data_IF_443088335526
#
_entry.id   IF_443088335526
#
_cell.length_a   1.000
_cell.length_b   1.000
_cell.length_c   1.000
_cell.angle_alpha   90.00
_cell.angle_beta   90.00
_cell.angle_gamma   90.00
#
_symmetry.space_group_name_H-M   'P 1'
#
loop_
_entity.id
_entity.type
_entity.pdbx_description
1 polymer ?
#
# COMPACT_ATOMS: atom_id res chain seq x y z
N UNK A 1 13.68 -16.03 -3.23
CA UNK A 1 13.14 -14.42 -4.03
C UNK A 1 13.14 -13.83 -2.95
N UNK A 2 13.59 -12.82 -2.95
CA UNK A 2 13.10 -11.37 -1.62
C UNK A 2 11.78 -10.73 -1.76
N UNK A 3 11.50 -10.27 -0.85
CA UNK A 3 10.51 -9.52 -0.90
C UNK A 3 10.39 -8.56 0.25
N UNK A 4 10.16 -7.63 -0.29
CA UNK A 4 9.87 -6.20 1.17
C UNK A 4 8.43 -5.85 0.76
N UNK A 5 7.61 -5.39 2.40
CA UNK A 5 6.45 -4.92 2.54
C UNK A 5 6.27 -3.82 2.87
N UNK A 6 6.01 -2.37 2.15
CA UNK A 6 5.61 -1.19 3.08
C UNK A 6 4.29 -0.93 3.33
N UNK A 7 3.84 -1.76 4.48
CA UNK A 7 2.52 -1.93 4.35
C UNK A 7 2.12 -0.69 5.41
N UNK A 8 0.83 -0.17 4.62
CA UNK A 8 0.13 1.18 4.83
C UNK A 8 0.96 2.43 4.33
N UNK A 9 1.89 1.99 3.22
CA UNK A 9 2.38 3.14 2.96
C UNK A 9 1.49 4.18 2.09
N UNK A 10 0.57 3.22 1.26
CA UNK A 10 -0.19 4.41 0.61
C UNK A 10 -1.32 4.82 2.06
N UNK A 11 -1.74 4.46 2.99
CA UNK A 11 -1.93 5.04 4.38
C UNK A 11 -1.08 6.39 4.47
N UNK A 12 -0.08 6.26 4.85
CA UNK A 12 0.85 7.20 5.02
C UNK A 12 0.58 8.46 4.15
N UNK A 13 1.15 8.36 2.69
CA UNK A 13 0.79 8.77 1.77
C UNK A 13 -0.46 10.07 1.52
N UNK A 14 -1.46 9.03 2.29
CA UNK A 14 -3.17 9.56 2.02
C UNK A 14 -3.39 10.35 3.53
N UNK A 15 -2.78 9.96 4.42
CA UNK A 15 -2.57 11.45 5.69
C UNK A 15 -1.34 12.35 5.61
N UNK A 16 -0.45 12.77 4.93
CA UNK A 16 0.41 13.74 4.39
C UNK A 16 1.22 12.95 5.24
N UNK A 17 2.04 12.05 5.77
CA UNK A 17 2.94 11.67 6.98
C UNK A 17 4.20 11.28 5.57
N UNK A 18 4.11 11.28 4.36
CA UNK A 18 4.99 10.84 3.51
C UNK A 18 4.67 11.85 1.96
N UNK A 19 5.53 12.23 1.40
CA UNK A 19 5.35 12.73 0.34
C UNK A 19 4.71 12.12 -0.52
N UNK A 20 4.12 12.35 -2.01
CA UNK A 20 3.65 11.38 -2.88
C UNK A 20 5.53 11.51 -4.09
N UNK A 21 6.55 12.32 -4.16
CA UNK A 21 7.47 12.62 -4.07
C UNK A 21 8.70 11.65 -3.53
N UNK A 22 8.60 11.76 -1.70
CA UNK A 22 9.38 10.34 -1.72
C UNK A 22 8.75 9.42 -1.68
N UNK A 23 7.31 8.25 -1.87
CA UNK A 23 7.04 7.40 -2.31
C UNK A 23 7.23 7.02 -3.94
N UNK A 24 7.74 8.30 -4.81
CA UNK A 24 7.70 7.90 -6.18
C UNK A 24 9.68 8.23 -6.34
N UNK A 25 10.16 8.23 -5.42
CA UNK A 25 11.27 7.99 -5.68
C UNK A 25 12.41 6.40 -4.91
N UNK A 26 11.40 6.05 -3.97
CA UNK A 26 11.60 4.85 -3.56
C UNK A 26 11.07 3.93 -4.95
N UNK A 27 9.90 3.96 -5.71
CA UNK A 27 9.94 3.22 -6.95
C UNK A 27 11.11 3.18 -7.69
N UNK A 28 11.68 4.74 -7.85
CA UNK A 28 12.65 4.95 -8.98
C UNK A 28 13.95 4.13 -8.19
N UNK A 29 14.26 4.31 -7.28
CA UNK A 29 15.57 3.48 -6.53
C UNK A 29 15.75 2.31 -6.79
N UNK A 30 14.23 1.14 -6.37
CA UNK A 30 14.35 0.15 -6.74
C UNK A 30 14.39 -0.44 -7.94
N UNK A 31 13.50 0.08 -9.18
CA UNK A 31 13.98 0.14 -10.23
C UNK A 31 15.38 0.12 -10.53
N UNK A 32 16.33 1.47 -10.93
CA UNK A 32 17.48 2.19 -10.93
C UNK A 32 18.37 0.75 -10.51
N UNK A 33 17.97 0.01 -9.06
CA UNK A 33 18.54 -1.21 -8.65
C UNK A 33 18.55 -2.86 -9.08
N UNK A 34 17.46 -2.01 -10.15
CA UNK A 34 17.03 -3.38 -11.06
C UNK A 34 16.47 -4.72 -10.28
N UNK A 35 15.12 -4.50 -9.61
CA UNK A 35 14.01 -4.36 -9.34
C UNK A 35 14.34 -5.94 -8.25
N UNK A 36 15.58 -5.72 -7.28
CA UNK A 36 16.24 -6.80 -6.72
C UNK A 36 15.30 -7.74 -5.94
N UNK A 37 13.75 -7.09 -5.69
CA UNK A 37 13.05 -7.77 -4.53
C UNK A 37 11.46 -7.64 -5.16
N UNK A 38 10.54 -8.91 -4.94
CA UNK A 38 9.23 -7.67 -4.80
C UNK A 38 9.04 -7.06 -3.91
N UNK A 39 8.39 -5.92 -4.22
CA UNK A 39 8.03 -4.87 -3.72
C UNK A 39 6.71 -4.39 -3.95
N UNK A 40 6.14 -5.05 -2.26
CA UNK A 40 4.52 -4.62 -2.03
C UNK A 40 4.01 -3.44 -1.31
N UNK A 41 3.38 -2.59 -1.47
CA UNK A 41 2.92 -1.14 -1.11
C UNK A 41 1.38 -1.61 -0.53
N UNK A 42 1.18 -1.46 0.51
CA UNK A 42 -0.39 -1.45 0.67
C UNK A 42 -1.04 -0.23 1.34
N UNK A 43 -2.27 -0.13 1.90
CA UNK A 43 -2.66 1.11 2.25
C UNK A 43 -4.30 1.19 0.94
N UNK A 44 -4.61 2.41 1.15
CA UNK A 44 -5.65 2.87 0.45
C UNK A 44 -5.37 4.37 -0.44
N UNK A 45 -6.37 4.77 -0.89
CA UNK A 45 -5.95 6.35 -1.98
C UNK A 45 -5.02 6.12 -2.86
N UNK A 46 -4.57 5.01 -3.68
CA UNK A 46 -3.35 5.02 -4.72
C UNK A 46 -3.50 5.76 -5.65
N UNK A 47 -2.63 6.82 -5.58
CA UNK A 47 -2.53 7.96 -6.58
C UNK A 47 -2.16 7.34 -8.44
N UNK A 48 -2.88 7.84 -9.51
CA UNK A 48 -2.40 7.46 -10.83
C UNK A 48 -1.16 7.54 -11.18
N UNK A 49 0.06 8.62 -10.44
CA UNK A 49 1.04 8.50 -10.68
C UNK A 49 2.06 6.93 -10.18
N UNK A 50 1.72 6.78 -9.02
CA UNK A 50 2.07 5.56 -8.52
C UNK A 50 1.78 3.85 -9.11
N UNK A 51 -0.21 4.17 -9.59
CA UNK A 51 -0.60 3.16 -10.21
C UNK A 51 0.24 2.57 -11.35
N UNK A 52 0.54 4.02 -12.29
CA UNK A 52 1.31 3.84 -13.57
C UNK A 52 2.36 2.79 -13.28
N UNK A 53 3.55 2.97 -12.44
CA UNK A 53 4.54 2.53 -12.38
C UNK A 53 4.60 0.88 -11.79
N UNK A 54 2.83 0.90 -11.30
CA UNK A 54 3.26 -0.64 -10.54
C UNK A 54 2.56 -1.93 -11.92
N UNK A 55 3.63 -2.59 -12.02
CA UNK A 55 3.50 -4.32 -12.54
C UNK A 55 1.98 -5.05 -11.98
N UNK A 56 1.86 -5.27 -11.17
CA UNK A 56 0.40 -5.49 -10.22
C UNK A 56 -0.68 -4.32 -9.59
N UNK A 57 -1.49 -4.16 -9.74
CA UNK A 57 -2.26 -3.75 -8.92
C UNK A 57 -3.86 -4.47 -8.14
N UNK A 58 -4.08 -4.20 -7.22
CA UNK A 58 -5.45 -5.19 -6.84
C UNK A 58 -6.44 -4.55 -6.34
N UNK A 59 -7.43 -3.98 -6.10
CA UNK A 59 -8.40 -3.30 -5.47
C UNK A 59 -8.90 -4.28 -4.54
N UNK A 60 -8.88 -3.82 -2.92
CA UNK A 60 -9.30 -4.63 -1.95
C UNK A 60 -11.16 -3.86 -1.78
N UNK A 61 -12.03 -3.31 -2.39
CA UNK A 61 -13.38 -3.39 -1.60
C UNK A 61 -14.13 -3.93 -1.05
N UNK A 62 -14.42 -2.73 -0.04
CA UNK A 62 -15.29 -3.17 1.08
C UNK A 62 -16.43 -3.65 0.79
N UNK A 63 -17.16 -4.25 0.17
CA UNK A 63 -18.76 -5.04 -0.28
C UNK A 63 -19.45 -5.01 1.20
N UNK A 64 -19.01 -5.44 2.25
CA UNK A 64 -19.40 -6.09 3.83
C UNK A 64 -18.56 -6.01 4.66
N UNK A 65 -18.70 -5.38 5.70
CA UNK A 65 -17.81 -5.58 6.84
C UNK A 65 -18.48 -5.54 8.45
N UNK A 66 -17.90 -6.04 9.42
CA UNK A 66 -18.61 -6.62 10.64
C UNK A 66 -18.69 -4.90 10.93
N UNK A 67 -17.22 -4.17 10.88
CA UNK A 67 -17.95 -2.73 11.59
C UNK A 67 -18.91 -1.84 11.28
N UNK A 68 -19.73 -2.34 10.05
CA UNK A 68 -21.30 -1.07 9.57
C UNK A 68 -22.15 -2.09 9.86
N UNK A 69 -21.73 -3.18 11.12
CA UNK A 69 -22.75 -3.75 12.09
C UNK A 69 -22.59 -3.20 13.47
N UNK A 70 -21.78 -2.34 13.59
CA UNK A 70 -20.85 -2.04 15.38
C UNK A 70 -20.16 -2.92 16.04
N UNK A 71 -20.09 -4.27 14.98
CA UNK A 71 -18.47 -5.15 15.79
C UNK A 71 -17.62 -4.54 15.90
N UNK A 72 -17.37 -4.46 17.30
CA UNK A 72 -16.13 -3.80 17.48
C UNK A 72 -14.90 -4.85 16.49
N UNK A 73 -13.37 -3.69 16.69
CA UNK A 73 -12.13 -4.91 16.59
C UNK A 73 -12.24 -5.84 17.19
N UNK A 74 -11.79 -7.30 17.13
CA UNK A 74 -11.42 -8.59 17.78
C UNK A 74 -10.00 -8.77 17.72
N UNK A 75 -9.45 -9.32 18.65
CA UNK A 75 -7.99 -10.10 19.27
C UNK A 75 -8.02 -11.19 18.19
N UNK A 76 -6.75 -11.17 17.56
CA UNK A 76 -6.38 -12.34 16.46
C UNK A 76 -6.96 -11.77 15.33
N UNK A 77 -7.63 -11.49 14.98
CA UNK A 77 -8.64 -10.86 13.81
C UNK A 77 -8.92 -9.45 13.35
N UNK A 78 -9.07 -8.94 13.62
CA UNK A 78 -8.80 -7.24 13.36
C UNK A 78 -7.44 -6.53 13.70
N UNK A 79 -6.45 -6.75 14.94
CA UNK A 79 -5.60 -6.62 15.71
C UNK A 79 -5.11 -8.10 16.72
#
# INVERSE_FOLDING_TARGET
HRLVILDELLGALAYDLVSEAEVLAILEAHEAAGRPCELVLTGHKLTPAIEERADLVTHMRKRKHYFDRGVPARLGIEF
#
